data_IF_171830423037
#
_entry.id   IF_171830423037
#
_cell.length_a   1.000
_cell.length_b   1.000
_cell.length_c   1.000
_cell.angle_alpha   90.00
_cell.angle_beta   90.00
_cell.angle_gamma   90.00
#
_symmetry.space_group_name_H-M   'P 1'
#
loop_
_entity.id
_entity.type
_entity.pdbx_description
1 polymer ?
#
# COMPACT_ATOMS: atom_id res chain seq x y z
N UNK A 1 -14.69 28.27 16.31
CA UNK A 1 -13.93 28.99 15.42
C UNK A 1 -14.89 28.54 13.94
N UNK A 2 -15.40 27.92 14.14
CA UNK A 2 -16.43 27.93 12.44
C UNK A 2 -17.84 28.85 12.15
N UNK A 3 -18.01 28.91 13.93
CA UNK A 3 -19.22 30.04 13.64
C UNK A 3 -18.90 31.72 13.67
N UNK A 4 -17.45 31.97 13.75
CA UNK A 4 -16.91 33.33 13.05
C UNK A 4 -17.21 34.10 12.03
N UNK A 5 -16.70 32.75 11.17
CA UNK A 5 -16.26 33.40 9.68
C UNK A 5 -18.01 33.33 8.72
N UNK A 6 -19.07 33.45 9.58
CA UNK A 6 -20.35 33.21 9.09
C UNK A 6 -21.02 34.75 8.66
N UNK A 7 -20.53 35.75 10.26
CA UNK A 7 -21.40 36.70 10.11
C UNK A 7 -20.68 38.11 9.51
N UNK A 8 -19.45 37.67 8.87
CA UNK A 8 -17.93 39.04 8.97
C UNK A 8 -17.89 38.61 7.27
N UNK A 9 -18.38 37.51 6.54
CA UNK A 9 -18.18 37.35 5.41
C UNK A 9 -19.94 37.38 4.50
N UNK A 10 -20.58 37.49 5.12
CA UNK A 10 -21.90 37.75 4.45
C UNK A 10 -22.39 36.09 3.36
N UNK A 11 -22.01 35.27 4.11
CA UNK A 11 -22.25 34.15 2.99
C UNK A 11 -23.48 33.36 4.03
N UNK A 12 -24.21 33.13 3.12
CA UNK A 12 -25.72 32.16 3.52
C UNK A 12 -25.52 30.53 3.40
N UNK A 13 -23.96 30.02 3.39
CA UNK A 13 -23.74 28.42 3.25
C UNK A 13 -22.89 28.44 4.41
N UNK A 14 -22.39 27.18 4.84
CA UNK A 14 -21.27 26.93 5.45
C UNK A 14 -20.10 26.96 3.96
N UNK A 15 -19.26 27.10 5.11
CA UNK A 15 -18.02 27.21 4.60
C UNK A 15 -16.82 26.15 5.21
N UNK A 16 -16.17 25.84 5.12
CA UNK A 16 -14.67 25.33 5.71
C UNK A 16 -13.68 26.08 5.00
N UNK A 17 -12.92 26.84 6.00
CA UNK A 17 -12.19 28.00 5.52
C UNK A 17 -12.28 29.02 4.89
N UNK A 18 -11.33 29.91 5.06
CA UNK A 18 -11.52 31.32 4.03
C UNK A 18 -11.85 31.23 2.84
N UNK A 19 -10.95 30.17 2.33
CA UNK A 19 -10.62 29.98 0.95
C UNK A 19 -11.85 29.89 0.71
N UNK A 20 -12.68 28.75 0.96
CA UNK A 20 -13.91 28.30 0.47
C UNK A 20 -14.76 29.88 0.14
N UNK A 21 -15.13 30.17 1.34
CA UNK A 21 -16.06 31.67 1.32
C UNK A 21 -15.38 32.63 0.07
N UNK A 22 -14.23 33.15 -0.13
CA UNK A 22 -13.25 33.67 -1.22
C UNK A 22 -14.00 33.38 -2.37
N UNK A 23 -13.33 31.46 -2.64
CA UNK A 23 -13.92 31.03 -3.70
C UNK A 23 -15.00 31.50 -4.22
N UNK A 24 -16.50 31.03 -2.99
CA UNK A 24 -18.00 31.34 -3.41
C UNK A 24 -18.42 32.44 -3.92
N UNK A 25 -17.74 33.65 -2.96
CA UNK A 25 -18.12 34.70 -3.46
C UNK A 25 -17.76 35.25 -4.87
N UNK A 26 -16.44 34.82 -5.30
CA UNK A 26 -15.90 34.80 -6.68
C UNK A 26 -16.81 34.47 -7.87
N UNK A 27 -17.08 32.98 -7.45
CA UNK A 27 -18.03 32.27 -8.44
C UNK A 27 -19.65 32.79 -8.46
N UNK A 28 -20.35 33.05 -7.20
CA UNK A 28 -21.19 33.85 -6.91
C UNK A 28 -21.52 35.13 -8.01
N UNK A 29 -20.96 35.78 -8.11
CA UNK A 29 -20.78 37.02 -9.35
C UNK A 29 -20.59 36.47 -10.31
N UNK A 30 -19.97 35.29 -10.57
CA UNK A 30 -19.96 34.66 -11.85
C UNK A 30 -21.24 34.09 -12.22
N UNK A 31 -22.35 33.32 -11.51
CA UNK A 31 -23.57 33.04 -11.23
C UNK A 31 -23.53 31.41 -11.63
N UNK A 32 -21.95 30.58 -10.82
CA UNK A 32 -22.00 29.54 -10.99
C UNK A 32 -22.97 28.70 -9.75
N UNK A 33 -22.62 29.27 -8.47
CA UNK A 33 -23.26 28.64 -7.73
C UNK A 33 -24.66 27.93 -7.34
N UNK A 34 -25.38 28.61 -8.28
CA UNK A 34 -26.80 28.21 -8.66
C UNK A 34 -27.11 26.96 -9.98
N UNK A 35 -25.37 26.87 -10.81
CA UNK A 35 -25.44 25.87 -11.89
C UNK A 35 -25.76 24.17 -10.84
N UNK A 36 -26.54 23.53 -11.94
CA UNK A 36 -26.76 22.03 -11.28
C UNK A 36 -25.58 21.43 -12.91
N UNK A 37 -24.52 21.31 -12.59
CA UNK A 37 -23.59 20.03 -13.59
C UNK A 37 -23.94 19.13 -14.22
N UNK A 38 -24.30 19.14 -15.16
CA UNK A 38 -24.50 17.81 -16.08
C UNK A 38 -23.38 16.94 -16.19
N UNK A 39 -24.00 15.40 -15.80
CA UNK A 39 -22.95 14.13 -15.97
C UNK A 39 -21.89 14.15 -17.52
N UNK A 40 -20.65 14.70 -17.42
CA UNK A 40 -19.42 14.23 -17.99
C UNK A 40 -19.02 14.98 -19.20
N UNK A 41 -17.87 15.32 -18.88
CA UNK A 41 -16.44 15.59 -19.64
C UNK A 41 -15.64 15.87 -18.91
N UNK A 42 -14.62 15.98 -18.74
CA UNK A 42 -13.01 16.57 -18.27
C UNK A 42 -12.19 16.30 -19.49
N UNK A 43 -11.62 17.47 -19.70
CA UNK A 43 -9.88 17.33 -20.20
C UNK A 43 -9.39 17.83 -19.27
N UNK A 44 -7.93 16.97 -19.19
CA UNK A 44 -6.78 17.21 -18.38
C UNK A 44 -5.84 17.74 -19.00
N UNK A 45 -5.37 18.98 -17.94
CA UNK A 45 -4.02 19.86 -18.28
C UNK A 45 -3.26 19.18 -17.41
N UNK A 46 -2.06 18.98 -18.90
CA UNK A 46 -0.58 17.96 -18.63
C UNK A 46 0.37 19.51 -18.20
N UNK A 47 0.83 19.73 -17.19
CA UNK A 47 1.88 20.59 -16.88
C UNK A 47 3.43 20.16 -15.96
N UNK A 48 4.21 20.01 -16.55
CA UNK A 48 5.49 20.13 -15.92
C UNK A 48 6.23 18.66 -16.31
N UNK A 49 6.51 18.27 -16.81
CA UNK A 49 7.34 17.07 -17.34
C UNK A 49 8.55 17.48 -17.83
N UNK A 50 9.19 18.76 -18.36
CA UNK A 50 10.01 19.33 -18.91
C UNK A 50 11.70 18.83 -18.00
N UNK A 51 11.38 19.84 -16.60
CA UNK A 51 12.50 19.67 -16.00
C UNK A 51 12.75 18.58 -15.14
N UNK A 52 12.21 17.86 -14.74
CA UNK A 52 12.15 16.66 -14.00
C UNK A 52 13.09 15.41 -15.19
N UNK A 53 12.89 15.43 -16.25
CA UNK A 53 13.26 14.55 -17.56
C UNK A 53 15.17 14.65 -16.98
N UNK A 54 15.55 16.25 -17.27
CA UNK A 54 17.15 16.17 -17.73
C UNK A 54 17.61 15.97 -16.26
N UNK A 55 17.08 15.57 -15.01
CA UNK A 55 17.96 15.39 -14.26
C UNK A 55 17.93 14.18 -13.90
N UNK A 56 17.10 13.28 -14.14
CA UNK A 56 17.01 11.74 -14.08
C UNK A 56 17.93 11.15 -15.68
N UNK A 57 17.96 12.01 -16.62
CA UNK A 57 19.20 11.37 -17.63
C UNK A 57 20.47 11.93 -17.08
N UNK A 58 20.78 12.57 -16.17
CA UNK A 58 22.31 12.91 -15.81
C UNK A 58 22.83 11.57 -15.13
N UNK A 59 22.01 11.59 -13.96
CA UNK A 59 21.82 10.19 -12.92
C UNK A 59 22.00 9.15 -13.56
N UNK A 60 21.48 8.52 -14.44
CA UNK A 60 21.42 7.29 -15.15
C UNK A 60 22.66 7.07 -16.25
N UNK A 61 23.21 8.09 -16.58
CA UNK A 61 24.66 7.84 -17.22
C UNK A 61 25.59 7.87 -16.11
N UNK A 62 25.79 8.23 -14.97
CA UNK A 62 26.79 8.09 -14.17
C UNK A 62 26.58 6.84 -13.60
N UNK A 63 25.73 5.97 -13.27
CA UNK A 63 25.31 4.44 -12.89
C UNK A 63 26.10 3.70 -13.91
N UNK A 64 25.51 3.87 -15.45
CA UNK A 64 26.37 3.26 -16.73
C UNK A 64 28.08 2.86 -16.26
N UNK A 65 28.51 4.11 -16.25
CA UNK A 65 29.34 4.33 -16.03
C UNK A 65 30.39 3.52 -14.92
N UNK A 66 29.73 3.64 -13.87
CA UNK A 66 30.34 2.63 -12.86
C UNK A 66 30.27 1.26 -12.86
N UNK A 67 29.06 0.96 -13.64
CA UNK A 67 28.74 -0.07 -13.48
C UNK A 67 29.62 -1.15 -15.11
N UNK A 68 30.18 -0.18 -16.22
CA UNK A 68 31.22 -0.83 -16.99
C UNK A 68 32.32 -0.83 -16.04
N UNK A 69 33.46 -0.06 -15.51
CA UNK A 69 34.06 -0.41 -14.70
C UNK A 69 34.17 -1.60 -14.04
N UNK A 70 33.22 -1.41 -13.20
CA UNK A 70 33.12 -3.15 -12.59
C UNK A 70 33.34 -4.18 -13.42
N UNK A 71 32.26 -4.65 -14.34
CA UNK A 71 32.26 -5.43 -15.76
C UNK A 71 33.70 -5.86 -16.37
N UNK A 72 34.51 -4.63 -16.52
CA UNK A 72 36.02 -4.66 -17.31
C UNK A 72 36.71 -5.13 -15.90
N UNK A 73 36.65 -4.40 -14.87
CA UNK A 73 37.31 -5.32 -13.51
C UNK A 73 36.92 -6.86 -13.02
N UNK A 74 35.96 -7.15 -13.50
CA UNK A 74 35.88 -8.08 -13.32
C UNK A 74 36.16 -9.36 -14.41
N UNK A 75 36.11 -8.84 -15.68
CA UNK A 75 36.34 -9.43 -17.17
C UNK A 75 38.33 -9.47 -16.67
N UNK A 76 38.92 -8.56 -16.34
CA UNK A 76 40.24 -8.94 -16.30
C UNK A 76 40.54 -9.70 -15.14
N UNK A 77 40.08 -9.75 -13.95
CA UNK A 77 40.11 -10.98 -12.73
C UNK A 77 40.18 -12.43 -13.43
N UNK A 78 38.52 -12.65 -14.34
CA UNK A 78 38.35 -13.39 -14.68
C UNK A 78 39.16 -14.09 -15.39
N UNK A 79 40.36 -13.62 -16.54
CA UNK A 79 41.21 -13.69 -17.33
C UNK A 79 42.22 -13.74 -16.86
N UNK A 80 42.63 -13.43 -15.55
CA UNK A 80 44.12 -13.52 -14.84
C UNK A 80 43.40 -15.00 -14.02
N UNK A 81 42.74 -15.49 -13.97
CA UNK A 81 42.29 -16.81 -13.04
C UNK A 81 42.31 -18.03 -14.03
N UNK A 82 41.79 -17.49 -14.68
CA UNK A 82 41.47 -18.74 -15.95
C UNK A 82 42.85 -18.76 -16.80
N UNK A 83 43.76 -18.31 -16.44
CA UNK A 83 45.12 -18.17 -17.14
C UNK A 83 45.63 -19.98 -16.96
N UNK A 84 45.05 -20.29 -16.22
CA UNK A 84 45.99 -21.53 -15.21
C UNK A 84 45.36 -22.74 -15.76
N UNK A 85 44.48 -22.84 -16.25
CA UNK A 85 43.49 -24.19 -16.48
C UNK A 85 41.87 -24.19 -17.29
N UNK A 86 42.12 -23.86 -18.63
CA UNK A 86 40.87 -23.05 -19.19
C UNK A 86 39.80 -24.76 -19.65
N UNK A 87 40.42 -25.90 -19.82
CA UNK A 87 39.36 -26.92 -20.01
C UNK A 87 38.64 -27.78 -18.78
N UNK A 88 38.96 -27.93 -17.75
CA UNK A 88 38.73 -28.72 -16.73
C UNK A 88 37.98 -28.18 -16.05
N UNK A 89 37.96 -26.63 -15.66
CA UNK A 89 36.95 -25.83 -14.39
C UNK A 89 35.30 -25.69 -15.26
N UNK A 90 34.60 -25.78 -16.87
CA UNK A 90 33.62 -26.14 -17.04
C UNK A 90 32.70 -27.55 -16.63
N UNK A 91 33.96 -28.49 -17.46
CA UNK A 91 33.57 -30.00 -16.12
C UNK A 91 33.23 -30.15 -15.26
N UNK A 92 34.34 -29.43 -14.39
CA UNK A 92 34.28 -29.90 -12.64
C UNK A 92 32.95 -29.02 -12.37
N UNK A 93 32.41 -27.99 -12.74
CA UNK A 93 31.18 -27.26 -12.52
C UNK A 93 29.50 -28.22 -13.10
N UNK A 94 30.15 -28.97 -14.29
CA UNK A 94 28.88 -29.58 -14.47
C UNK A 94 29.02 -31.10 -13.71
N UNK A 95 29.87 -31.38 -13.58
CA UNK A 95 29.62 -32.92 -12.76
C UNK A 95 29.26 -32.59 -11.21
N UNK A 96 29.41 -31.37 -10.52
CA UNK A 96 29.36 -30.80 -8.80
C UNK A 96 27.68 -30.66 -9.52
N UNK A 97 27.19 -29.96 -10.66
CA UNK A 97 26.21 -29.73 -10.15
C UNK A 97 25.23 -30.75 -10.49
N UNK A 98 25.79 -31.77 -11.52
CA UNK A 98 24.92 -33.22 -11.87
C UNK A 98 24.48 -33.66 -10.35
N UNK A 99 25.59 -34.35 -9.51
CA UNK A 99 25.46 -34.75 -8.20
C UNK A 99 24.74 -34.09 -7.23
N UNK A 100 24.80 -32.30 -7.22
CA UNK A 100 24.06 -31.90 -6.24
C UNK A 100 22.42 -32.57 -6.93
N UNK A 101 22.04 -31.93 -7.63
CA UNK A 101 20.75 -32.27 -8.67
C UNK A 101 20.20 -33.50 -8.39
N UNK A 102 20.77 -34.59 -8.35
CA UNK A 102 20.25 -36.23 -8.19
C UNK A 102 20.54 -36.02 -6.31
N UNK A 103 20.95 -35.55 -5.54
CA UNK A 103 20.67 -35.31 -3.94
C UNK A 103 19.70 -34.72 -3.67
N UNK A 104 19.50 -33.85 -4.23
CA UNK A 104 18.34 -32.61 -3.85
C UNK A 104 16.81 -33.80 -4.46
N UNK A 105 16.49 -33.82 -5.88
CA UNK A 105 15.43 -34.90 -6.17
C UNK A 105 15.70 -36.43 -4.99
N UNK A 106 16.53 -37.42 -4.82
CA UNK A 106 16.45 -37.97 -4.23
C UNK A 106 15.73 -37.98 -2.65
N UNK A 107 16.12 -36.06 -2.13
CA UNK A 107 15.47 -36.14 -0.88
C UNK A 107 13.89 -35.69 -1.20
N UNK A 108 13.88 -35.07 -1.95
CA UNK A 108 12.00 -34.76 -2.45
C UNK A 108 11.62 -35.89 -2.47
N UNK A 109 11.89 -37.23 -3.21
CA UNK A 109 10.88 -38.49 -3.25
C UNK A 109 11.03 -38.90 -2.15
N UNK A 110 12.21 -38.93 -1.23
CA UNK A 110 11.71 -39.53 0.32
C UNK A 110 10.94 -38.49 1.32
N UNK A 111 10.98 -37.46 1.02
CA UNK A 111 9.82 -36.93 1.69
C UNK A 111 8.10 -36.65 0.97
N UNK A 112 7.94 -37.14 -0.35
CA UNK A 112 7.11 -36.99 -0.37
C UNK A 112 6.22 -38.41 -0.24
N UNK A 113 7.54 -39.21 0.12
CA UNK A 113 6.68 -41.07 0.26
C UNK A 113 6.36 -40.85 1.82
N UNK A 114 7.26 -40.18 3.34
CA UNK A 114 6.61 -39.87 4.04
C UNK A 114 6.08 -39.42 4.78
N UNK A 115 5.25 -38.70 3.97
CA UNK A 115 4.32 -37.55 4.13
C UNK A 115 2.51 -37.94 4.27
N UNK A 116 2.39 -39.46 3.86
CA UNK A 116 0.56 -39.80 2.86
C UNK A 116 -0.20 -39.85 4.16
N UNK A 117 0.47 -39.66 5.59
CA UNK A 117 -0.80 -39.75 7.01
C UNK A 117 -0.60 -38.39 7.93
N UNK A 118 -0.98 -38.17 7.48
CA UNK A 118 -2.14 -36.68 8.47
C UNK A 118 -1.94 -35.50 7.93
N UNK A 119 -3.45 -35.15 7.17
CA UNK A 119 -3.91 -33.87 7.04
C UNK A 119 -5.50 -34.30 7.24
N UNK A 120 -6.00 -33.34 8.29
CA UNK A 120 -7.22 -33.22 8.49
C UNK A 120 -8.84 -34.06 8.48
N UNK A 121 -8.77 -34.01 9.87
CA UNK A 121 -10.17 -34.32 9.97
C UNK A 121 -10.82 -33.67 11.51
N UNK A 122 -12.03 -33.07 11.33
CA UNK A 122 -12.35 -31.91 12.26
C UNK A 122 -12.55 -32.88 14.04
N UNK A 123 -11.74 -32.91 14.62
CA UNK A 123 -11.88 -33.42 16.13
C UNK A 123 -13.45 -32.82 16.86
N UNK A 124 -14.74 -33.11 16.89
CA UNK A 124 -15.88 -32.79 18.10
C UNK A 124 -15.08 -34.33 19.11
N UNK A 125 -15.46 -33.73 20.51
CA UNK A 125 -15.44 -34.69 21.28
C UNK A 125 -15.30 -35.60 21.71
N UNK A 126 -14.86 -36.23 21.85
CA UNK A 126 -15.28 -37.82 23.04
C UNK A 126 -13.64 -38.42 23.27
N UNK A 127 -13.65 -38.07 24.75
CA UNK A 127 -12.56 -38.55 25.70
C UNK A 127 -12.90 -39.93 25.62
N UNK A 128 -12.07 -41.06 25.12
CA UNK A 128 -11.79 -42.70 25.11
C UNK A 128 -10.87 -43.82 24.78
N UNK A 129 -10.55 -43.78 25.72
CA UNK A 129 -9.37 -45.00 25.52
C UNK A 129 -8.09 -45.32 24.25
N UNK A 130 -6.85 -45.47 24.53
CA UNK A 130 -6.19 -46.35 24.09
C UNK A 130 -5.52 -46.69 22.85
N UNK A 131 -5.57 -45.34 21.84
CA UNK A 131 -4.31 -45.29 20.77
C UNK A 131 -3.44 -45.88 21.24
N UNK A 132 -2.33 -46.61 20.77
CA UNK A 132 -0.43 -46.79 21.10
C UNK A 132 0.44 -45.58 20.13
N UNK A 133 0.06 -44.54 20.92
CA UNK A 133 0.79 -43.48 20.24
C UNK A 133 2.26 -44.16 20.64
N UNK A 134 3.09 -43.54 19.72
CA UNK A 134 4.44 -44.00 19.18
C UNK A 134 5.26 -42.58 20.14
N UNK A 135 6.91 -43.51 20.49
CA UNK A 135 7.46 -43.07 21.75
C UNK A 135 7.67 -41.89 21.63
N UNK A 136 7.69 -40.85 20.34
CA UNK A 136 8.37 -39.63 20.69
C UNK A 136 6.51 -38.68 20.17
N UNK A 137 5.65 -39.49 20.15
CA UNK A 137 4.03 -38.91 20.10
C UNK A 137 3.89 -38.85 22.12
N UNK A 138 3.96 -40.33 22.57
CA UNK A 138 4.14 -40.02 24.20
C UNK A 138 4.84 -38.82 24.63
N UNK A 139 6.26 -38.81 24.51
CA UNK A 139 6.99 -37.70 25.00
C UNK A 139 6.54 -36.53 24.75
N UNK A 140 6.10 -36.06 22.99
CA UNK A 140 6.02 -34.69 23.02
C UNK A 140 4.11 -34.17 24.13
N UNK A 141 3.09 -35.56 24.42
CA UNK A 141 2.34 -35.47 24.94
C UNK A 141 2.47 -35.48 26.88
N UNK A 142 3.60 -36.20 27.09
CA UNK A 142 4.42 -35.46 28.24
C UNK A 142 4.69 -34.23 28.54
N UNK A 143 5.33 -33.69 27.16
CA UNK A 143 6.01 -32.35 27.69
C UNK A 143 4.87 -30.82 27.56
N UNK A 144 3.70 -31.43 26.71
CA UNK A 144 2.87 -30.60 26.87
C UNK A 144 1.65 -30.63 28.02
N UNK A 145 1.73 -31.88 28.78
CA UNK A 145 1.20 -31.91 29.86
C UNK A 145 1.91 -31.13 30.87
N UNK A 146 2.99 -31.52 31.30
CA UNK A 146 3.82 -30.62 32.08
C UNK A 146 3.94 -29.43 31.64
N UNK A 147 3.78 -28.85 30.79
CA UNK A 147 3.96 -27.26 30.39
C UNK A 147 2.66 -26.73 30.84
N UNK A 148 1.34 -27.61 30.53
CA UNK A 148 0.28 -27.16 31.07
C UNK A 148 0.03 -27.22 32.80
N UNK A 149 0.38 -27.53 33.26
CA UNK A 149 0.32 -28.30 34.58
C UNK A 149 1.23 -26.97 35.82
N UNK A 150 2.03 -26.83 35.63
CA UNK A 150 3.47 -26.21 36.31
C UNK A 150 3.06 -25.12 37.15
N UNK A 151 1.97 -24.15 36.52
CA UNK A 151 1.73 -22.64 37.32
C UNK A 151 0.75 -22.83 37.87
N UNK A 152 0.71 -22.90 39.10
CA UNK A 152 -0.67 -23.10 39.54
C UNK A 152 -1.71 -21.85 39.69
N UNK A 153 -3.36 -22.18 39.72
CA UNK A 153 -4.21 -21.13 39.84
C UNK A 153 -4.08 -20.30 38.21
N UNK A 154 -4.59 -21.00 37.64
CA UNK A 154 -6.17 -20.72 36.57
C UNK A 154 -5.45 -19.39 35.30
N UNK A 155 -4.53 -19.20 35.34
CA UNK A 155 -3.83 -17.71 34.56
C UNK A 155 -2.94 -18.56 33.81
N UNK A 156 -3.38 -18.75 32.73
CA UNK A 156 -2.59 -19.13 31.43
C UNK A 156 -1.24 -18.27 31.19
N UNK A 157 -0.34 -18.18 31.85
CA UNK A 157 0.92 -17.40 32.08
C UNK A 157 2.16 -17.98 30.91
N UNK A 158 1.92 -19.32 29.78
CA UNK A 158 2.52 -20.07 28.85
C UNK A 158 2.77 -19.03 27.50
N UNK A 159 4.23 -19.03 27.16
CA UNK A 159 4.93 -17.93 26.57
C UNK A 159 4.91 -16.94 27.25
N UNK A 160 5.23 -16.03 28.63
CA UNK A 160 5.80 -15.09 29.34
C UNK A 160 7.20 -15.14 29.44
N UNK A 161 7.83 -16.52 29.47
CA UNK A 161 9.50 -16.60 30.00
C UNK A 161 9.79 -17.37 28.31
N UNK A 162 11.16 -16.56 27.99
CA UNK A 162 11.92 -17.15 27.13
C UNK A 162 12.18 -18.81 27.38
N UNK A 163 12.04 -19.55 28.30
CA UNK A 163 11.83 -20.54 28.30
C UNK A 163 11.01 -21.86 28.28
N UNK A 164 9.79 -20.65 27.96
CA UNK A 164 9.15 -21.76 27.37
C UNK A 164 9.06 -22.40 26.11
N UNK A 165 9.87 -21.03 25.22
CA UNK A 165 9.78 -21.22 23.40
C UNK A 165 10.89 -22.43 23.85
N UNK A 166 11.71 -22.91 24.37
CA UNK A 166 12.63 -23.96 24.69
C UNK A 166 11.60 -25.03 24.06
N UNK A 167 10.52 -25.03 24.21
CA UNK A 167 10.02 -26.39 24.33
C UNK A 167 9.46 -26.51 23.40
N UNK A 168 8.89 -25.47 22.07
CA UNK A 168 8.50 -25.88 21.11
C UNK A 168 9.81 -26.46 20.45
N UNK A 169 11.10 -26.04 20.40
CA UNK A 169 12.05 -26.22 19.81
C UNK A 169 12.19 -27.95 20.05
N UNK A 170 12.20 -28.18 21.32
CA UNK A 170 12.46 -29.67 21.66
C UNK A 170 11.53 -30.63 21.28
N UNK A 171 10.33 -29.88 20.87
CA UNK A 171 9.08 -30.66 20.12
C UNK A 171 9.48 -30.87 18.30
N UNK A 172 9.95 -29.76 18.02
CA UNK A 172 10.11 -30.05 16.57
C UNK A 172 11.31 -30.22 16.33
N UNK A 173 12.47 -30.71 17.48
CA UNK A 173 13.61 -31.35 17.06
C UNK A 173 13.95 -32.83 16.72
N UNK A 174 12.19 -33.55 16.71
CA UNK A 174 12.21 -34.96 16.34
C UNK A 174 11.57 -35.11 15.24
N UNK A 175 11.58 -33.74 14.58
CA UNK A 175 11.06 -34.21 12.86
C UNK A 175 11.96 -33.33 12.38
N UNK A 176 12.63 -33.13 12.58
CA UNK A 176 14.22 -32.21 12.17
C UNK A 176 15.69 -32.81 12.53
N UNK A 177 15.84 -33.78 12.22
CA UNK A 177 17.08 -34.27 12.11
C UNK A 177 17.40 -34.43 10.75
N UNK A 178 17.24 -33.67 9.56
CA UNK A 178 17.55 -33.37 8.35
C UNK A 178 17.06 -31.86 7.84
N UNK A 179 16.88 -31.39 8.61
CA UNK A 179 16.09 -30.24 7.47
C UNK A 179 16.66 -28.89 7.57
N UNK A 180 18.11 -28.96 8.31
CA UNK A 180 19.07 -28.27 7.95
C UNK A 180 20.25 -27.99 6.99
N UNK A 181 20.25 -29.68 6.50
CA UNK A 181 21.26 -29.78 4.91
C UNK A 181 20.35 -29.81 3.63
N UNK A 182 18.81 -29.73 3.36
CA UNK A 182 18.23 -29.12 2.88
C UNK A 182 17.87 -28.12 2.18
N UNK A 183 17.99 -27.24 2.96
CA UNK A 183 18.05 -25.73 2.59
C UNK A 183 19.75 -25.42 2.19
N UNK A 184 20.78 -25.88 2.48
CA UNK A 184 21.99 -25.51 1.92
C UNK A 184 22.32 -26.41 0.87
N UNK A 185 21.78 -27.60 0.66
CA UNK A 185 22.17 -28.48 -0.78
C UNK A 185 21.04 -27.51 -1.49
N UNK A 186 20.15 -27.27 -1.70
CA UNK A 186 19.21 -26.42 -2.34
C UNK A 186 19.87 -24.89 -2.90
N UNK A 187 20.43 -24.21 -1.89
CA UNK A 187 20.71 -22.95 -2.46
C UNK A 187 22.36 -23.09 -2.91
N UNK A 188 23.00 -23.82 -3.04
CA UNK A 188 24.36 -24.75 -3.47
C UNK A 188 24.26 -25.14 -4.89
N UNK A 189 22.65 -25.59 -5.26
CA UNK A 189 22.86 -26.13 -6.69
C UNK A 189 22.15 -24.86 -7.12
N UNK A 190 20.89 -23.63 -6.44
CA UNK A 190 21.34 -22.20 -7.61
C UNK A 190 22.45 -22.00 -8.29
N UNK A 191 23.31 -21.38 -7.01
CA UNK A 191 24.33 -21.43 -7.03
C UNK A 191 25.51 -21.58 -8.16
N UNK A 192 25.47 -22.74 -8.08
CA UNK A 192 26.12 -23.85 -9.36
C UNK A 192 25.15 -23.73 -10.59
N UNK A 193 24.33 -23.54 -10.48
CA UNK A 193 23.26 -23.61 -12.03
C UNK A 193 23.25 -22.22 -12.17
N UNK A 194 23.46 -21.04 -11.59
CA UNK A 194 24.41 -19.30 -12.11
C UNK A 194 25.11 -19.47 -12.94
N UNK A 195 26.32 -19.37 -12.13
CA UNK A 195 27.72 -20.20 -12.45
C UNK A 195 28.27 -20.90 -13.93
N UNK A 196 27.50 -21.89 -14.24
CA UNK A 196 27.29 -22.74 -15.81
C UNK A 196 26.80 -22.18 -16.58
N UNK A 197 25.20 -21.14 -16.42
CA UNK A 197 24.79 -19.99 -17.15
C UNK A 197 25.61 -19.14 -18.16
N UNK A 198 26.52 -18.92 -16.71
CA UNK A 198 27.67 -17.58 -16.92
C UNK A 198 29.23 -18.30 -17.89
N UNK A 199 29.24 -19.56 -17.55
CA UNK A 199 30.24 -19.98 -18.08
C UNK A 199 29.79 -20.89 -19.68
N UNK A 200 28.54 -21.13 -19.71
CA UNK A 200 28.22 -22.47 -20.96
C UNK A 200 26.83 -21.89 -21.20
N UNK A 201 26.21 -20.52 -22.45
CA UNK A 201 25.18 -19.97 -22.62
C UNK A 201 24.14 -21.27 -22.99
N UNK A 202 24.77 -22.12 -23.28
CA UNK A 202 23.93 -23.53 -23.82
C UNK A 202 23.18 -24.32 -22.71
N UNK A 203 23.55 -24.05 -21.58
CA UNK A 203 23.34 -24.69 -20.56
C UNK A 203 21.78 -24.56 -19.89
N UNK A 204 20.91 -25.30 -19.81
CA UNK A 204 19.18 -25.56 -19.72
C UNK A 204 19.55 -26.21 -18.41
N UNK A 205 19.08 -25.54 -17.27
CA UNK A 205 18.96 -26.39 -16.07
C UNK A 205 17.16 -27.10 -16.50
N UNK A 206 17.08 -28.48 -15.71
CA UNK A 206 16.46 -29.17 -16.16
C UNK A 206 15.28 -28.53 -15.38
N UNK A 207 13.85 -28.57 -16.01
CA UNK A 207 12.78 -28.12 -15.66
C UNK A 207 12.43 -28.94 -14.34
N UNK A 208 11.94 -28.64 -13.13
CA UNK A 208 11.15 -29.37 -12.19
C UNK A 208 9.73 -28.80 -13.07
N UNK A 209 8.99 -30.53 -12.91
CA UNK A 209 7.48 -30.00 -13.32
C UNK A 209 6.92 -30.10 -12.02
N UNK A 210 7.07 -28.96 -11.86
CA UNK A 210 6.16 -27.90 -10.80
C UNK A 210 5.87 -26.69 -10.55
N UNK A 211 5.30 -25.85 -11.47
CA UNK A 211 4.60 -24.30 -10.88
C UNK A 211 5.93 -23.45 -11.77
N UNK A 212 5.03 -22.66 -12.66
CA UNK A 212 6.26 -21.78 -13.22
C UNK A 212 6.60 -20.60 -12.66
N UNK A 213 6.62 -20.79 -11.41
CA UNK A 213 6.99 -19.84 -10.94
C UNK A 213 8.31 -20.26 -9.72
N UNK A 214 9.18 -20.24 -10.65
CA UNK A 214 10.86 -20.42 -9.91
C UNK A 214 11.44 -19.33 -10.18
N UNK A 215 11.38 -18.47 -9.48
CA UNK A 215 12.59 -16.65 -9.27
C UNK A 215 13.56 -17.47 -10.28
N UNK A 216 13.55 -16.45 -11.55
CA UNK A 216 14.74 -16.82 -11.70
C UNK A 216 15.94 -16.11 -11.48
N UNK A 217 17.13 -16.66 -11.37
CA UNK A 217 18.43 -15.43 -10.88
C UNK A 217 18.33 -14.56 -11.92
N UNK A 218 18.64 -13.57 -11.50
CA UNK A 218 18.66 -12.18 -12.35
C UNK A 218 19.41 -12.56 -14.13
N UNK A 219 19.09 -12.49 -14.45
CA UNK A 219 20.39 -12.17 -15.97
C UNK A 219 19.95 -10.85 -15.83
N UNK A 220 21.33 -10.08 -16.73
CA UNK A 220 21.31 -8.89 -16.49
C UNK A 220 20.58 -9.18 -17.80
N UNK A 221 19.21 -8.27 -17.17
CA UNK A 221 17.92 -8.16 -18.27
C UNK A 221 18.51 -7.14 -18.60
N UNK A 222 18.93 -6.40 -20.03
CA UNK A 222 19.17 -4.79 -20.21
C UNK A 222 17.91 -4.02 -19.88
N UNK A 223 17.77 -3.06 -18.95
CA UNK A 223 16.30 -2.35 -18.63
C UNK A 223 16.07 -2.28 -19.85
N UNK A 224 14.91 -2.66 -19.88
CA UNK A 224 14.02 -2.21 -20.80
C UNK A 224 12.59 -1.32 -20.92
N UNK A 225 12.60 -0.67 -22.02
CA UNK A 225 11.04 0.19 -21.82
C UNK A 225 10.43 -0.05 -20.61
N UNK A 226 10.04 -1.83 -21.04
CA UNK A 226 8.82 -2.32 -19.91
C UNK A 226 9.33 -2.17 -18.32
N UNK A 227 10.41 -2.37 -18.02
CA UNK A 227 10.88 -2.33 -16.32
C UNK A 227 10.45 -0.66 -15.55
N UNK A 228 10.59 0.15 -16.73
CA UNK A 228 9.70 1.33 -16.28
C UNK A 228 8.74 1.72 -16.30
N UNK A 229 8.03 0.96 -16.56
CA UNK A 229 6.60 0.70 -16.54
C UNK A 229 5.67 0.26 -15.45
N UNK A 230 4.89 2.07 -14.66
CA UNK A 230 4.09 1.45 -13.47
C UNK A 230 2.65 1.28 -14.18
N UNK A 231 1.99 -0.28 -14.07
CA UNK A 231 0.90 -0.11 -14.23
C UNK A 231 0.29 0.45 -12.76
N UNK A 232 -0.89 1.61 -12.97
CA UNK A 232 -1.83 1.55 -12.10
C UNK A 232 -3.19 0.91 -12.72
N UNK A 233 -3.65 -0.11 -11.39
CA UNK A 233 -4.92 -0.74 -11.44
C UNK A 233 -5.39 0.34 -10.07
N UNK A 234 -6.05 -0.10 -9.05
CA UNK A 234 -6.67 -0.16 -7.88
C UNK A 234 -6.56 1.08 -7.66
N UNK A 235 -5.16 1.40 -7.26
CA UNK A 235 -4.85 2.29 -6.22
C UNK A 235 -5.36 4.16 -7.25
N UNK A 236 -6.10 3.97 -8.62
CA UNK A 236 -6.64 5.23 -9.07
C UNK A 236 -7.60 5.52 -8.40
N UNK A 237 -8.90 4.55 -8.18
CA UNK A 237 -10.02 4.59 -6.64
C UNK A 237 -9.75 4.82 -5.63
N UNK A 238 -8.81 3.66 -5.55
CA UNK A 238 -8.33 3.61 -3.49
C UNK A 238 -7.81 4.77 -2.94
N UNK A 239 -6.98 5.45 -4.33
CA UNK A 239 -6.63 6.46 -3.14
C UNK A 239 -7.24 7.95 -2.87
N UNK A 240 -8.04 8.21 -3.95
CA UNK A 240 -9.10 9.47 -3.82
C UNK A 240 -10.48 9.05 -2.69
N UNK A 241 -10.89 7.56 -2.78
CA UNK A 241 -11.65 7.21 -1.57
C UNK A 241 -11.48 7.94 0.01
N UNK A 242 -9.43 7.62 0.31
CA UNK A 242 -9.77 7.71 1.66
C UNK A 242 -10.31 9.35 2.41
N UNK A 243 -10.92 10.43 1.31
CA UNK A 243 -11.48 11.36 1.50
C UNK A 243 -13.16 10.92 2.10
N UNK A 244 -13.52 9.64 1.63
CA UNK A 244 -14.51 9.47 2.36
C UNK A 244 -14.31 8.06 3.55
N UNK A 245 -13.39 7.52 3.34
CA UNK A 245 -13.36 6.48 4.37
C UNK A 245 -11.77 6.28 4.68
N UNK A 246 -11.70 7.45 5.35
CA UNK A 246 -10.22 7.60 6.44
C UNK A 246 -9.54 6.67 7.16
N UNK A 247 -10.97 5.42 7.27
CA UNK A 247 -10.55 4.33 8.42
C UNK A 247 -9.65 3.54 7.27
N UNK A 248 -9.65 3.14 6.24
CA UNK A 248 -8.63 2.68 5.63
C UNK A 248 -7.04 2.31 5.47
N UNK A 249 -6.87 3.87 6.19
CA UNK A 249 -5.38 4.02 6.32
C UNK A 249 -5.10 3.83 7.76
N UNK A 250 -6.02 3.70 8.86
CA UNK A 250 -5.68 3.48 10.34
C UNK A 250 -6.43 4.91 10.76
N UNK A 251 -6.92 6.35 9.84
CA UNK A 251 -7.16 7.11 10.81
C UNK A 251 -8.44 7.02 10.80
N UNK A 252 -8.77 7.34 12.40
CA UNK A 252 -10.19 7.24 12.88
C UNK A 252 -10.41 9.12 12.89
N UNK A 253 -10.92 9.07 11.96
CA UNK A 253 -11.75 10.39 11.23
C UNK A 253 -13.34 10.43 10.69
N UNK A 254 -14.05 11.23 10.74
CA UNK A 254 -15.01 11.26 9.71
C UNK A 254 -14.59 11.71 8.30
N UNK A 255 -15.30 10.77 7.67
CA UNK A 255 -15.22 11.22 6.00
C UNK A 255 -15.54 12.08 5.42
N UNK A 256 -15.71 12.66 4.40
CA UNK A 256 -15.93 14.09 3.80
C UNK A 256 -17.64 14.01 3.56
N UNK A 257 -17.92 13.14 3.39
CA UNK A 257 -19.64 12.70 3.37
C UNK A 257 -20.43 13.33 4.84
N UNK A 258 -19.61 12.31 5.84
CA UNK A 258 -20.00 11.91 7.21
C UNK A 258 -20.22 13.46 7.60
N UNK A 259 -18.80 13.85 8.00
CA UNK A 259 -18.55 15.54 8.02
C UNK A 259 -19.56 16.46 7.56
N UNK A 260 -19.78 16.46 6.24
CA UNK A 260 -21.23 17.47 6.16
C UNK A 260 -22.08 17.37 6.36
N UNK A 261 -22.94 15.61 6.44
CA UNK A 261 -24.06 15.24 7.30
C UNK A 261 -24.13 15.87 9.02
N UNK A 262 -22.85 15.80 9.49
CA UNK A 262 -22.68 16.06 11.11
C UNK A 262 -22.63 17.50 11.20
N UNK A 263 -22.13 18.72 10.35
CA UNK A 263 -22.44 19.66 10.22
C UNK A 263 -23.87 20.09 9.63
N UNK A 264 -24.22 19.82 8.78
CA UNK A 264 -25.81 19.88 8.86
C UNK A 264 -26.50 19.81 10.12
N UNK A 265 -26.28 18.80 10.73
CA UNK A 265 -27.13 18.47 11.77
C UNK A 265 -27.03 19.29 13.25
N UNK A 266 -25.65 20.23 13.49
CA UNK A 266 -25.26 21.21 13.65
C UNK A 266 -25.66 22.58 13.77
N UNK A 267 -26.31 22.40 12.84
CA UNK A 267 -26.81 24.22 12.39
C UNK A 267 -28.04 24.66 13.31
N UNK A 268 -28.14 25.65 13.87
CA UNK A 268 -29.10 25.67 15.33
C UNK A 268 -30.04 26.16 13.52
N UNK A 269 -31.58 25.26 13.74
CA UNK A 269 -32.50 25.74 12.94
C UNK A 269 -33.25 26.30 13.35
N UNK A 270 -33.44 27.85 13.64
CA UNK A 270 -34.64 28.43 14.25
C UNK A 270 -35.67 28.85 13.94
N UNK A 271 -35.81 28.34 12.17
CA UNK A 271 -36.26 28.10 10.51
C UNK A 271 -35.98 27.33 9.66
N UNK A 272 -36.94 26.51 9.70
CA UNK A 272 -37.63 25.67 9.06
C UNK A 272 -36.90 25.57 7.19
N UNK A 273 -37.36 26.84 6.92
CA UNK A 273 -36.79 27.07 5.31
C UNK A 273 -35.52 27.48 5.02
N UNK A 274 -35.10 27.86 6.04
CA UNK A 274 -33.38 28.06 6.43
C UNK A 274 -32.79 26.34 6.06
N UNK A 275 -32.94 25.75 6.94
CA UNK A 275 -32.66 24.04 6.95
C UNK A 275 -32.84 23.93 5.41
N UNK A 276 -33.81 23.74 4.38
CA UNK A 276 -34.39 23.22 3.20
C UNK A 276 -33.21 24.13 2.75
N UNK A 277 -32.89 25.46 2.49
CA UNK A 277 -32.20 26.28 1.41
C UNK A 277 -30.64 25.43 2.08
N UNK A 278 -30.42 25.45 3.16
CA UNK A 278 -29.25 24.77 3.48
C UNK A 278 -28.79 23.42 3.15
N UNK A 279 -29.73 22.49 3.33
CA UNK A 279 -29.42 21.31 3.07
C UNK A 279 -29.43 21.22 1.56
N UNK A 280 -30.49 22.12 0.91
CA UNK A 280 -30.50 21.69 -1.33
C UNK A 280 -29.11 22.03 -1.78
N UNK A 281 -28.12 22.86 -1.27
CA UNK A 281 -27.24 23.47 -1.97
C UNK A 281 -25.90 23.41 -1.22
N UNK A 282 -24.98 22.80 -1.63
CA UNK A 282 -23.50 22.07 -1.72
C UNK A 282 -22.81 22.62 -2.91
N UNK A 283 -21.69 23.85 -2.21
CA UNK A 283 -20.59 24.10 -3.20
C UNK A 283 -19.06 23.65 -3.16
N UNK A 284 -18.84 22.95 -3.92
CA UNK A 284 -17.57 22.38 -3.98
C UNK A 284 -16.25 23.50 -4.40
N UNK A 285 -15.64 23.70 -3.93
CA UNK A 285 -14.15 24.93 -3.72
C UNK A 285 -12.81 24.17 -3.90
N UNK A 286 -12.73 23.14 -3.37
CA UNK A 286 -10.90 22.92 -3.18
C UNK A 286 -10.51 22.08 -4.50
N UNK A 287 -9.73 21.87 -4.55
CA UNK A 287 -8.61 21.20 -6.03
C UNK A 287 -9.23 19.62 -6.06
N UNK A 288 -8.98 18.93 -4.53
CA UNK A 288 -9.55 18.02 -4.80
C UNK A 288 -11.05 17.30 -5.39
N UNK A 289 -11.89 18.21 -5.74
CA UNK A 289 -12.82 18.00 -6.31
C UNK A 289 -12.63 17.83 -7.70
N UNK A 290 -11.63 17.97 -8.53
CA UNK A 290 -11.25 17.77 -9.57
C UNK A 290 -11.37 15.92 -10.01
N UNK A 291 -11.17 15.12 -8.91
CA UNK A 291 -11.47 14.13 -9.17
C UNK A 291 -12.39 13.23 -9.45
N UNK A 292 -12.15 12.71 -10.72
CA UNK A 292 -13.49 12.28 -11.21
C UNK A 292 -14.69 11.67 -10.36
N UNK A 293 -15.47 11.56 -10.78
CA UNK A 293 -16.64 11.14 -9.48
C UNK A 293 -17.02 11.51 -8.13
N UNK A 294 -16.07 12.71 -7.80
CA UNK A 294 -16.38 13.36 -6.68
C UNK A 294 -17.64 13.75 -6.16
N UNK A 295 -17.96 14.74 -6.95
CA UNK A 295 -19.34 15.38 -6.76
C UNK A 295 -20.66 14.23 -6.64
N UNK A 296 -21.20 12.91 -7.71
CA UNK A 296 -21.78 12.26 -7.53
C UNK A 296 -21.22 11.12 -6.45
N UNK A 297 -19.87 10.39 -5.99
CA UNK A 297 -19.45 9.98 -4.82
C UNK A 297 -20.29 10.70 -3.11
N UNK A 298 -20.21 12.18 -3.23
CA UNK A 298 -20.72 13.09 -2.33
C UNK A 298 -21.91 13.53 -1.98
N UNK A 299 -22.56 13.64 -3.54
CA UNK A 299 -24.25 13.44 -3.41
C UNK A 299 -24.73 11.69 -2.43
N UNK A 300 -24.73 10.84 -3.55
CA UNK A 300 -24.81 9.59 -2.83
C UNK A 300 -24.65 9.56 -1.13
N UNK A 301 -23.04 9.73 -0.71
CA UNK A 301 -23.04 9.72 0.64
C UNK A 301 -24.05 10.58 1.04
N UNK A 302 -24.64 11.51 1.40
CA UNK A 302 -24.70 13.01 1.90
C UNK A 302 -26.35 12.32 1.85
N UNK A 303 -27.29 11.77 0.42
CA UNK A 303 -28.39 11.51 -0.13
C UNK A 303 -29.03 10.55 1.25
N UNK A 304 -27.92 9.44 1.68
CA UNK A 304 -28.07 7.95 2.69
C UNK A 304 -28.27 8.92 3.96
N UNK A 305 -28.06 9.75 4.64
CA UNK A 305 -27.63 10.84 5.68
C UNK A 305 -28.82 11.94 5.72
N UNK A 306 -29.93 12.18 4.92
CA UNK A 306 -30.62 13.07 4.62
C UNK A 306 -32.14 12.40 4.70
N UNK A 307 -32.96 12.88 4.99
CA UNK A 307 -34.96 12.70 4.73
C UNK A 307 -34.68 12.04 3.26
N UNK A 308 -35.61 10.90 3.30
CA UNK A 308 -35.31 10.86 2.19
C UNK A 308 -36.69 11.57 1.01
N UNK A 309 -36.07 12.25 -0.26
CA UNK A 309 -37.03 13.21 -0.92
C UNK A 309 -36.47 14.47 -0.79
N UNK A 310 -35.65 14.85 -0.08
CA UNK A 310 -34.91 15.83 -0.14
C UNK A 310 -34.29 16.52 -0.92
N UNK A 311 -34.21 17.84 -1.66
CA UNK A 311 -33.68 17.96 -2.93
C UNK A 311 -32.16 18.31 -2.09
N UNK A 312 -30.95 17.92 -3.46
CA UNK A 312 -29.66 17.76 -3.27
C UNK A 312 -29.47 19.03 -4.56
N UNK A 313 -28.49 19.54 -4.51
CA UNK A 313 -27.58 20.13 -5.36
C UNK A 313 -25.93 20.32 -4.86
N UNK A 314 -25.24 19.13 -5.52
CA UNK A 314 -23.85 20.01 -5.66
C UNK A 314 -23.35 20.69 -6.80
N UNK A 315 -23.05 21.69 -6.77
CA UNK A 315 -22.25 22.67 -7.59
C UNK A 315 -20.49 22.80 -7.47
N UNK A 316 -19.93 23.03 -8.58
CA UNK A 316 -18.35 23.08 -8.74
C UNK A 316 -17.89 24.69 -9.39
N UNK A 317 -17.19 24.69 -8.10
CA UNK A 317 -16.28 25.95 -8.38
C UNK A 317 -15.61 25.60 -10.15
N UNK A 318 -15.62 27.26 -10.68
CA UNK A 318 -15.36 27.32 -12.00
C UNK A 318 -13.74 26.45 -11.93
N UNK A 319 -12.79 27.15 -11.51
CA UNK A 319 -11.38 26.90 -11.40
C UNK A 319 -11.18 27.13 -9.61
N UNK A 320 -11.11 25.12 -9.00
CA UNK A 320 -11.54 25.21 -7.71
C UNK A 320 -9.84 25.06 -7.04
N UNK A 321 -9.03 25.51 -8.12
CA UNK A 321 -7.34 25.86 -7.74
C UNK A 321 -7.22 26.97 -7.23
N UNK A 322 -7.48 28.05 -8.63
CA UNK A 322 -7.47 29.60 -8.17
C UNK A 322 -8.39 30.69 -7.90
N UNK A 323 -9.68 29.82 -7.80
CA UNK A 323 -10.94 30.87 -7.24
C UNK A 323 -11.23 31.60 -6.17
N UNK A 324 -10.19 30.76 -5.47
CA UNK A 324 -9.81 31.30 -3.57
C UNK A 324 -8.89 32.24 -3.78
N UNK A 325 -8.32 32.13 -4.80
CA UNK A 325 -7.23 33.45 -4.77
C UNK A 325 -7.34 34.67 -5.15
N UNK A 326 -8.44 34.58 -6.64
CA UNK A 326 -9.27 35.61 -7.04
C UNK A 326 -10.27 36.04 -6.37
N UNK A 327 -10.91 35.60 -5.94
CA UNK A 327 -11.94 35.67 -4.28
C UNK A 327 -11.19 36.52 -3.76
N UNK A 328 -10.18 36.36 -3.01
CA UNK A 328 -9.54 37.04 -2.02
C UNK A 328 -8.63 38.43 -2.96
N UNK A 329 -8.24 38.49 -3.59
CA UNK A 329 -7.80 39.83 -4.29
C UNK A 329 -8.96 40.52 -5.12
N UNK A 330 -9.92 39.99 -5.09
CA UNK A 330 -11.13 40.56 -5.52
C UNK A 330 -12.01 41.73 -4.20
N UNK A 331 -12.09 40.87 -3.28
CA UNK A 331 -12.03 41.02 -2.10
C UNK A 331 -11.15 42.02 -1.25
N UNK A 332 -9.95 42.38 -1.31
CA UNK A 332 -8.92 43.16 -1.32
C UNK A 332 -8.90 44.84 -1.67
N UNK A 333 -9.40 44.14 -3.30
CA UNK A 333 -10.02 45.98 -3.75
C UNK A 333 -11.40 46.14 -3.66
N UNK A 334 -12.14 45.68 -2.59
CA UNK A 334 -13.54 46.09 -1.83
C UNK A 334 -13.09 47.34 -1.57
N UNK A 335 -14.08 48.21 -1.64
CA UNK A 335 -14.03 49.90 -0.85
C UNK A 335 -13.86 49.78 1.05
N UNK A 336 -14.59 48.43 1.46
CA UNK A 336 -14.61 48.14 2.68
C UNK A 336 -13.68 47.50 3.46
N UNK A 337 -12.65 47.18 2.50
CA UNK A 337 -11.59 46.35 3.00
C UNK A 337 -10.54 46.98 4.19
N UNK A 338 -10.68 47.86 4.02
CA UNK A 338 -9.74 49.01 5.08
C UNK A 338 -10.74 48.71 6.81
N UNK A 339 -11.32 48.07 6.52
CA UNK A 339 -12.14 48.39 7.92
C UNK A 339 -12.59 46.69 8.64
N UNK A 340 -11.93 46.40 7.95
CA UNK A 340 -11.27 44.77 8.10
C UNK A 340 -10.24 44.43 8.52
N UNK A 341 -9.05 45.01 8.38
CA UNK A 341 -7.99 44.72 8.82
C UNK A 341 -7.55 45.84 9.66
N UNK A 342 -6.24 45.24 10.57
CA UNK A 342 -5.97 46.02 11.78
C UNK A 342 -4.79 46.64 11.05
N UNK A 343 -4.16 47.46 11.35
CA UNK A 343 -3.20 48.43 12.03
C UNK A 343 -2.03 47.90 12.25
N UNK A 344 -0.68 48.41 12.37
CA UNK A 344 0.48 47.62 13.08
C UNK A 344 0.45 48.33 14.45
N UNK A 345 -0.28 49.84 14.41
CA UNK A 345 -0.49 50.14 15.62
C UNK A 345 -1.36 49.61 16.72
N UNK A 346 -2.38 49.26 16.17
CA UNK A 346 -3.82 48.58 16.35
C UNK A 346 -3.02 46.83 17.37
N UNK A 347 -1.97 46.27 16.63
CA UNK A 347 -1.61 44.95 16.89
C UNK A 347 -0.04 45.23 18.36
N UNK A 348 -0.07 46.00 18.52
CA UNK A 348 1.40 46.00 19.18
C UNK A 348 0.53 47.02 20.39
N UNK A 349 -0.76 47.76 20.25
CA UNK A 349 -1.66 48.21 21.68
C UNK A 349 -2.19 46.69 22.37
#
# INVERSE_FOLDING_TARGET
>A
MAELLFETCGVPSIAYDVDAAFSYKYNQRHGVCDKHEPVGSERFPLLNRAKQKGHEEELAREKKNQQDEQKQFFVFSFSLYCGENPELYPEQLHAKYKDLSEKVEQKKRLKTNGGAHTNGNNFSGNVGRGERLNAAERERLRLLTTAAFDHGKGEDTFGAKDEDWQLYKLMSKDNNDDDGGSDVDEAELAHLSSRLKEVDPTFVPKPDNANPQSVEAPRFCPLTQEDFEIVFGIERFRCPEILFHPNWIGINQAGLDEMTGVSLRRLPTKVQELEERLTSSIFMTVGSSLFPGMSEGLEAGIRMKLPCGSPIRIAKALDPILDAWRGASTYAAESHFPTQTFSKEEYYE
#
